data_IF_468770547631
#
_entry.id   IF_468770547631
#
_cell.length_a   1.000
_cell.length_b   1.000
_cell.length_c   1.000
_cell.angle_alpha   90.00
_cell.angle_beta   90.00
_cell.angle_gamma   90.00
#
_symmetry.space_group_name_H-M   'P 1'
#
loop_
_entity.id
_entity.type
_entity.pdbx_description
1 polymer ?
#
# COMPACT_ATOMS: atom_id res chain seq x y z
N UNK A 1 10.99 -59.23 13.54
CA UNK A 1 9.15 -58.94 13.80
C UNK A 1 8.89 -57.31 13.88
N UNK A 2 8.62 -57.17 12.30
CA UNK A 2 8.27 -55.96 12.39
C UNK A 2 6.73 -55.81 13.02
N UNK A 3 6.54 -55.02 13.79
CA UNK A 3 5.06 -55.06 13.83
C UNK A 3 4.51 -53.68 13.04
N UNK A 4 3.47 -53.87 12.36
CA UNK A 4 2.57 -53.42 11.39
C UNK A 4 1.74 -52.47 12.48
N UNK A 5 2.04 -51.30 12.74
CA UNK A 5 1.37 -50.08 13.26
C UNK A 5 -0.03 -50.15 11.96
N UNK A 6 -1.26 -50.72 12.38
CA UNK A 6 -2.18 -50.73 12.34
C UNK A 6 -2.51 -49.24 11.97
N UNK A 7 -2.83 -48.56 11.05
CA UNK A 7 -3.45 -47.32 11.34
C UNK A 7 -4.70 -47.06 11.76
N UNK A 8 -5.04 -46.58 12.84
CA UNK A 8 -6.44 -46.42 13.29
C UNK A 8 -7.53 -46.30 12.33
N UNK A 9 -8.65 -47.29 12.23
CA UNK A 9 -9.99 -47.08 11.52
C UNK A 9 -10.24 -45.53 11.58
N UNK A 10 -10.09 -44.85 10.73
CA UNK A 10 -10.69 -43.14 11.04
C UNK A 10 -12.42 -43.51 10.29
N UNK A 11 -13.39 -43.52 10.83
CA UNK A 11 -14.70 -43.10 10.10
C UNK A 11 -14.39 -42.25 8.66
N UNK A 12 -14.74 -42.69 7.80
CA UNK A 12 -14.50 -41.84 6.89
C UNK A 12 -15.60 -41.18 6.52
N UNK A 13 -16.53 -40.80 6.82
CA UNK A 13 -17.73 -39.98 6.38
C UNK A 13 -18.54 -39.51 7.52
N UNK A 14 -17.22 -39.16 8.47
CA UNK A 14 -17.94 -38.05 9.74
C UNK A 14 -17.87 -36.35 9.18
N UNK A 15 -18.68 -35.79 9.36
CA UNK A 15 -19.02 -34.38 8.91
C UNK A 15 -19.69 -34.04 10.79
N UNK A 16 -19.49 -33.42 11.57
CA UNK A 16 -19.77 -32.69 12.87
C UNK A 16 -21.27 -31.76 12.18
N UNK A 17 -21.82 -31.08 13.09
CA UNK A 17 -22.74 -30.61 12.38
C UNK A 17 -22.34 -29.34 12.38
N UNK A 18 -21.93 -28.16 12.54
CA UNK A 18 -20.83 -27.48 12.16
C UNK A 18 -20.16 -27.38 11.08
N UNK A 19 -19.59 -28.17 10.65
CA UNK A 19 -18.66 -28.74 9.36
C UNK A 19 -20.02 -28.85 8.45
N UNK A 20 -21.03 -29.09 8.42
CA UNK A 20 -22.11 -29.36 7.81
C UNK A 20 -22.81 -27.91 7.51
N UNK A 21 -23.44 -27.37 8.44
CA UNK A 21 -23.72 -25.86 8.14
C UNK A 21 -22.76 -24.89 7.16
N UNK A 22 -20.75 -25.10 7.91
CA UNK A 22 -20.26 -24.47 6.57
C UNK A 22 -20.22 -25.03 5.34
N UNK A 23 -20.28 -26.63 4.75
CA UNK A 23 -20.20 -26.48 3.58
C UNK A 23 -21.36 -26.62 2.84
N UNK A 24 -22.53 -26.69 3.73
CA UNK A 24 -24.13 -26.89 2.89
C UNK A 24 -24.93 -25.79 2.91
N UNK A 25 -24.44 -25.00 4.13
CA UNK A 25 -25.36 -23.88 4.27
C UNK A 25 -24.63 -22.75 3.36
N UNK A 26 -23.10 -22.33 4.36
CA UNK A 26 -22.73 -21.13 3.83
C UNK A 26 -22.26 -21.14 2.55
N UNK A 27 -21.63 -22.68 2.35
CA UNK A 27 -21.35 -22.57 0.89
C UNK A 27 -22.27 -23.42 -0.17
N UNK A 28 -22.97 -23.86 0.04
CA UNK A 28 -23.87 -24.44 -0.94
C UNK A 28 -23.29 -25.59 -1.86
N UNK A 29 -22.32 -26.43 -1.15
CA UNK A 29 -21.33 -27.69 -1.75
C UNK A 29 -22.46 -28.69 -2.07
N UNK A 30 -22.20 -29.27 -3.22
CA UNK A 30 -23.34 -30.82 -2.85
C UNK A 30 -23.00 -31.71 -1.82
N UNK A 31 -23.80 -32.12 -0.55
CA UNK A 31 -23.69 -32.88 0.28
C UNK A 31 -22.89 -34.60 -0.04
N UNK A 32 -23.18 -35.21 -1.40
CA UNK A 32 -22.71 -36.17 -1.51
C UNK A 32 -21.01 -36.20 -2.16
N UNK A 33 -20.79 -35.39 -2.66
CA UNK A 33 -19.43 -34.65 -3.32
C UNK A 33 -18.33 -34.46 -1.60
N UNK A 34 -19.36 -33.71 -0.87
CA UNK A 34 -18.18 -33.54 0.73
C UNK A 34 -18.39 -34.55 1.41
N UNK A 35 -18.82 -35.56 1.29
CA UNK A 35 -18.92 -37.17 2.03
C UNK A 35 -17.76 -38.01 1.40
N UNK A 36 -17.15 -37.58 0.38
CA UNK A 36 -16.09 -38.23 -0.49
C UNK A 36 -14.79 -37.60 0.07
N UNK A 37 -15.12 -36.54 0.10
CA UNK A 37 -13.52 -35.39 0.17
C UNK A 37 -13.42 -34.38 0.90
N UNK A 38 -14.20 -34.19 2.43
CA UNK A 38 -14.62 -33.77 3.66
C UNK A 38 -14.28 -34.68 5.25
N UNK A 39 -14.14 -34.27 5.55
CA UNK A 39 -14.24 -35.16 7.54
C UNK A 39 -13.78 -34.49 8.57
N UNK A 40 -14.75 -34.70 9.18
CA UNK A 40 -14.11 -33.76 10.46
C UNK A 40 -13.04 -34.39 11.34
N UNK A 41 -12.47 -33.43 11.58
CA UNK A 41 -10.98 -34.16 12.57
C UNK A 41 -10.69 -33.41 13.65
N UNK A 42 -9.80 -34.01 14.97
CA UNK A 42 -9.86 -33.59 16.40
C UNK A 42 -8.27 -32.92 15.40
N UNK A 43 -8.06 -32.38 16.42
CA UNK A 43 -6.39 -31.54 16.60
C UNK A 43 -4.96 -32.44 16.76
N UNK A 44 -5.53 -33.59 17.56
CA UNK A 44 -4.46 -34.97 17.60
C UNK A 44 -4.62 -35.63 16.16
N UNK A 45 -5.65 -35.58 15.68
CA UNK A 45 -5.43 -36.39 14.09
C UNK A 45 -5.03 -35.94 13.31
N UNK A 46 -5.58 -34.38 13.15
CA UNK A 46 -4.75 -33.27 12.43
C UNK A 46 -3.45 -33.19 12.39
N UNK A 47 -2.61 -33.30 13.70
CA UNK A 47 -1.24 -33.23 14.08
C UNK A 47 -0.95 -34.40 13.52
N UNK A 48 -1.38 -36.09 13.98
CA UNK A 48 -0.29 -37.25 12.84
C UNK A 48 -0.56 -36.82 11.59
N UNK A 49 -1.56 -36.18 11.12
CA UNK A 49 -1.81 -36.38 9.80
C UNK A 49 -0.65 -35.51 8.96
N UNK A 50 -0.94 -34.74 9.49
CA UNK A 50 0.04 -33.29 8.96
C UNK A 50 1.52 -33.13 9.09
N UNK A 51 1.55 -34.27 10.31
CA UNK A 51 3.24 -34.60 10.51
C UNK A 51 3.81 -33.44 11.35
N UNK A 52 3.02 -32.57 11.75
CA UNK A 52 3.25 -31.11 12.57
C UNK A 52 2.23 -30.92 13.27
N UNK A 53 2.78 -30.43 14.43
CA UNK A 53 1.60 -29.94 15.29
C UNK A 53 0.76 -29.17 14.94
N UNK A 54 -0.77 -29.47 14.82
CA UNK A 54 -1.97 -29.04 14.24
C UNK A 54 -2.42 -27.74 15.65
N UNK A 55 -2.88 -26.66 15.33
CA UNK A 55 -3.76 -25.53 16.32
C UNK A 55 -4.66 -25.23 16.23
N UNK A 56 -5.38 -26.68 15.99
CA UNK A 56 -6.76 -26.73 16.19
C UNK A 56 -7.80 -28.56 15.35
N UNK A 57 -8.97 -27.89 16.03
CA UNK A 57 -9.94 -29.19 14.77
C UNK A 57 -9.96 -28.27 13.79
N UNK A 58 -10.45 -29.23 12.60
CA UNK A 58 -11.41 -28.44 11.32
C UNK A 58 -11.72 -29.65 10.75
N UNK A 59 -11.88 -29.22 9.08
CA UNK A 59 -12.23 -29.87 8.32
C UNK A 59 -11.08 -30.84 7.47
N UNK A 60 -10.81 -32.15 7.17
CA UNK A 60 -9.59 -32.66 6.44
C UNK A 60 -10.02 -32.87 5.56
N UNK A 61 -9.29 -32.72 4.34
CA UNK A 61 -9.55 -32.67 2.88
C UNK A 61 -8.92 -33.29 2.21
N UNK A 62 -9.69 -34.20 1.14
CA UNK A 62 -10.18 -35.71 0.91
C UNK A 62 -9.75 -35.59 -0.53
N UNK A 63 -8.41 -35.34 -1.26
CA UNK A 63 -8.40 -35.00 -2.79
C UNK A 63 -8.12 -36.54 -3.70
N UNK A 64 -8.27 -37.19 -4.87
CA UNK A 64 -7.90 -38.52 -5.12
C UNK A 64 -6.19 -38.60 -5.21
N UNK A 65 -5.28 -37.28 -4.96
CA UNK A 65 -4.23 -37.08 -5.09
C UNK A 65 -3.28 -36.74 -4.22
N UNK A 66 -3.79 -35.47 -3.20
CA UNK A 66 -3.05 -35.34 -2.03
C UNK A 66 -4.61 -34.65 -0.96
N UNK A 67 -3.90 -34.23 0.28
CA UNK A 67 -4.55 -33.95 1.00
C UNK A 67 -4.39 -32.78 2.00
N UNK A 68 -5.36 -32.19 2.70
CA UNK A 68 -5.06 -30.88 3.78
C UNK A 68 -5.68 -30.70 4.31
N UNK A 69 -5.81 -29.83 5.53
CA UNK A 69 -6.94 -29.37 6.64
C UNK A 69 -6.85 -27.56 6.38
N UNK A 70 -8.80 -27.85 6.71
CA UNK A 70 -9.21 -26.76 5.88
C UNK A 70 -9.72 -26.14 7.92
N UNK A 71 -9.02 -24.84 7.97
CA UNK A 71 -9.92 -24.47 9.75
C UNK A 71 -11.05 -23.79 9.62
N UNK A 72 -12.39 -23.97 9.81
CA UNK A 72 -12.94 -22.52 9.50
C UNK A 72 -13.31 -21.34 10.51
N UNK A 73 -12.35 -21.53 11.53
CA UNK A 73 -12.81 -20.28 12.30
C UNK A 73 -11.97 -19.90 12.03
N UNK A 74 -11.79 -18.03 11.76
CA UNK A 74 -10.58 -17.48 11.71
C UNK A 74 -10.03 -16.92 13.21
N UNK A 75 -10.28 -17.93 14.25
CA UNK A 75 -10.30 -16.98 15.58
C UNK A 75 -8.65 -17.43 15.99
N UNK A 76 -8.15 -17.97 14.68
CA UNK A 76 -6.90 -18.63 15.67
C UNK A 76 -5.60 -17.92 14.83
N UNK A 77 -4.77 -16.82 16.09
CA UNK A 77 -3.69 -16.57 15.67
C UNK A 77 -2.83 -17.53 16.24
N UNK A 78 -1.16 -17.86 15.60
CA UNK A 78 -0.19 -17.95 16.41
C UNK A 78 0.36 -16.70 16.82
N UNK A 79 0.56 -16.74 18.10
CA UNK A 79 1.03 -15.68 19.18
C UNK A 79 2.09 -14.70 18.72
N UNK A 80 1.69 -13.37 18.42
CA UNK A 80 1.85 -11.87 17.59
C UNK A 80 1.39 -12.16 16.19
N UNK A 81 1.03 -12.99 15.36
CA UNK A 81 0.19 -12.76 13.98
C UNK A 81 -1.49 -12.08 14.59
N UNK A 82 -1.47 -10.93 13.57
CA UNK A 82 -3.35 -10.77 13.02
C UNK A 82 -3.69 -11.40 12.67
N UNK A 83 -5.11 -12.02 13.11
CA UNK A 83 -5.92 -12.95 12.12
C UNK A 83 -6.61 -12.92 10.74
N UNK A 84 -5.89 -11.78 10.04
CA UNK A 84 -5.66 -11.92 8.64
C UNK A 84 -4.52 -12.23 8.18
N UNK A 85 -3.64 -13.14 8.79
CA UNK A 85 -2.16 -13.51 8.44
C UNK A 85 -2.50 -14.85 8.36
N UNK A 86 -3.35 -15.69 9.46
CA UNK A 86 -3.60 -17.16 9.34
C UNK A 86 -3.69 -17.64 8.26
N UNK A 87 -2.97 -18.48 7.50
CA UNK A 87 -3.24 -19.39 6.73
C UNK A 87 -4.65 -20.48 7.01
N UNK A 88 -5.48 -20.84 6.21
CA UNK A 88 -7.29 -21.10 5.93
C UNK A 88 -6.76 -22.78 5.68
N UNK A 89 -5.72 -23.08 5.07
CA UNK A 89 -5.39 -24.71 4.59
C UNK A 89 -4.04 -24.78 4.94
N UNK A 90 -3.59 -25.98 5.86
CA UNK A 90 -2.60 -26.78 5.99
C UNK A 90 -2.09 -27.68 4.91
N UNK A 91 -1.17 -28.01 4.60
CA UNK A 91 -1.03 -29.14 3.98
C UNK A 91 0.35 -30.13 5.19
N UNK A 92 0.01 -31.53 4.44
CA UNK A 92 0.79 -32.12 5.48
C UNK A 92 2.66 -32.04 4.96
N UNK A 93 3.55 -32.44 5.78
CA UNK A 93 4.66 -31.99 5.76
C UNK A 93 5.62 -33.00 4.65
N UNK A 94 6.52 -32.00 4.17
CA UNK A 94 6.75 -32.93 2.48
C UNK A 94 6.51 -32.36 1.63
N UNK A 95 6.51 -32.93 0.01
CA UNK A 95 5.74 -32.62 -1.34
C UNK A 95 4.77 -32.22 -1.08
N UNK A 96 4.01 -30.78 -1.77
CA UNK A 96 3.04 -30.35 -1.77
C UNK A 96 2.47 -30.93 -3.48
N UNK A 97 0.73 -30.18 -4.01
CA UNK A 97 0.80 -30.83 -4.92
C UNK A 97 -0.79 -29.64 -5.03
N UNK A 98 -1.62 -30.25 -6.26
CA UNK A 98 -2.81 -29.80 -6.20
C UNK A 98 -3.81 -30.53 -5.75
N UNK A 99 -4.99 -30.16 -5.61
CA UNK A 99 -6.00 -31.61 -5.14
C UNK A 99 -7.15 -31.43 -6.25
N UNK A 100 -7.42 -32.95 -6.51
CA UNK A 100 -8.29 -33.06 -7.56
C UNK A 100 -9.43 -33.65 -6.65
N UNK A 101 -10.84 -33.17 -6.39
CA UNK A 101 -11.98 -33.76 -5.71
C UNK A 101 -12.02 -35.45 -6.12
N UNK A 102 -12.61 -36.02 -5.28
CA UNK A 102 -13.05 -36.93 -5.62
C UNK A 102 -14.29 -37.77 -6.13
N UNK A 103 -14.52 -38.27 -6.89
CA UNK A 103 -16.04 -37.76 -7.89
C UNK A 103 -16.58 -39.32 -7.39
N UNK A 104 -17.98 -38.98 -6.30
CA UNK A 104 -18.53 -40.02 -5.40
C UNK A 104 -18.74 -41.28 -6.33
N UNK A 105 -18.96 -41.58 -7.82
CA UNK A 105 -19.55 -42.73 -8.44
C UNK A 105 -18.67 -42.70 -9.40
N UNK A 106 -17.28 -41.86 -9.43
CA UNK A 106 -16.04 -42.96 -10.56
C UNK A 106 -15.25 -42.60 -9.98
N UNK A 107 -14.57 -43.05 -9.30
CA UNK A 107 -13.63 -43.91 -8.24
C UNK A 107 -12.41 -43.37 -9.31
N UNK A 108 -12.52 -43.78 -10.43
CA UNK A 108 -11.18 -44.15 -11.87
C UNK A 108 -11.46 -42.42 -12.65
N UNK A 109 -11.94 -41.48 -12.11
CA UNK A 109 -12.29 -40.10 -12.77
C UNK A 109 -11.27 -39.10 -13.39
N UNK A 110 -10.02 -39.66 -12.48
CA UNK A 110 -8.70 -38.10 -12.97
C UNK A 110 -7.68 -39.67 -13.43
N UNK A 111 -8.09 -40.46 -13.62
CA UNK A 111 -6.81 -41.72 -14.05
C UNK A 111 -7.10 -42.02 -15.61
N UNK A 112 -8.14 -42.03 -16.26
CA UNK A 112 -8.65 -42.33 -17.39
C UNK A 112 -8.43 -41.00 -18.24
N UNK A 113 -7.66 -40.53 -18.93
CA UNK A 113 -7.23 -39.25 -19.46
C UNK A 113 -8.00 -38.91 -20.28
N UNK A 114 -8.78 -40.41 -21.61
CA UNK A 114 -9.17 -40.03 -22.70
C UNK A 114 -11.02 -39.78 -22.30
N UNK A 115 -11.20 -40.09 -21.07
CA UNK A 115 -12.93 -40.18 -20.70
C UNK A 115 -12.58 -38.95 -20.32
N UNK A 116 -11.64 -38.51 -19.09
CA UNK A 116 -11.44 -37.39 -18.75
C UNK A 116 -11.97 -36.46 -19.70
N UNK A 117 -11.22 -36.05 -21.12
CA UNK A 117 -11.45 -35.16 -21.82
C UNK A 117 -12.20 -35.42 -22.56
N UNK A 118 -13.22 -36.01 -22.48
CA UNK A 118 -14.82 -35.77 -22.67
C UNK A 118 -15.33 -35.22 -22.19
N UNK A 119 -15.37 -34.89 -20.69
CA UNK A 119 -16.14 -34.18 -19.61
C UNK A 119 -16.05 -33.03 -19.56
N UNK A 120 -14.50 -32.70 -20.14
CA UNK A 120 -13.87 -31.12 -20.33
C UNK A 120 -14.93 -30.03 -20.82
N UNK A 121 -14.32 -28.70 -20.52
CA UNK A 121 -15.09 -27.72 -20.74
C UNK A 121 -14.47 -27.31 -22.71
N UNK A 122 -14.92 -27.48 -23.57
CA UNK A 122 -14.51 -27.56 -25.01
C UNK A 122 -13.56 -25.72 -25.11
N UNK A 123 -13.09 -25.20 -25.60
CA UNK A 123 -12.96 -23.80 -25.74
C UNK A 123 -11.32 -24.03 -27.60
N UNK A 124 -11.87 -23.73 -28.20
CA UNK A 124 -11.09 -23.34 -29.61
C UNK A 124 -10.79 -25.64 -30.07
N UNK A 125 -11.49 -26.17 -29.49
CA UNK A 125 -11.21 -27.05 -29.98
C UNK A 125 -10.33 -28.23 -28.83
N UNK A 126 -9.79 -27.36 -27.58
CA UNK A 126 -9.25 -27.65 -26.46
C UNK A 126 -9.79 -28.08 -25.81
N UNK A 127 -9.87 -29.45 -24.90
CA UNK A 127 -10.52 -30.12 -23.75
C UNK A 127 -9.82 -29.43 -22.65
N UNK A 128 -10.61 -28.69 -21.51
CA UNK A 128 -9.70 -27.86 -20.79
C UNK A 128 -10.21 -27.72 -19.23
N UNK A 129 -9.46 -27.73 -18.69
CA UNK A 129 -9.58 -28.23 -16.86
C UNK A 129 -9.47 -26.82 -16.44
N UNK A 130 -10.20 -26.41 -15.20
CA UNK A 130 -10.62 -25.08 -14.11
C UNK A 130 -9.05 -24.63 -13.14
N UNK A 131 -8.75 -24.17 -13.61
CA UNK A 131 -7.55 -24.18 -12.19
C UNK A 131 -8.28 -23.05 -11.34
N UNK A 132 -8.38 -22.96 -10.03
CA UNK A 132 -8.69 -22.14 -8.95
C UNK A 132 -8.42 -22.28 -7.38
N UNK A 133 -8.31 -21.22 -7.20
CA UNK A 133 -7.65 -21.49 -5.77
C UNK A 133 -8.63 -21.95 -4.93
N UNK A 134 -8.20 -22.81 -3.64
CA UNK A 134 -9.03 -23.44 -2.61
C UNK A 134 -9.96 -24.94 -3.09
N UNK A 135 -9.99 -26.04 -2.34
CA UNK A 135 -10.79 -27.13 -2.66
C UNK A 135 -12.12 -26.87 -2.82
N UNK A 136 -12.98 -26.28 -2.31
CA UNK A 136 -14.55 -25.89 -2.55
C UNK A 136 -14.55 -25.52 -3.38
N UNK A 137 -14.15 -24.68 -4.27
CA UNK A 137 -14.36 -24.08 -5.34
C UNK A 137 -14.10 -25.12 -6.50
N UNK A 138 -13.08 -26.15 -6.90
CA UNK A 138 -13.33 -26.60 -7.02
C UNK A 138 -14.36 -28.16 -6.66
N UNK A 139 -14.40 -28.59 -5.54
CA UNK A 139 -15.69 -29.37 -5.43
C UNK A 139 -16.91 -28.84 -6.41
N UNK A 140 -16.98 -27.49 -5.94
CA UNK A 140 -18.51 -26.90 -6.35
C UNK A 140 -18.26 -26.75 -7.94
N UNK A 141 -17.45 -26.90 -8.73
CA UNK A 141 -17.54 -26.56 -10.10
C UNK A 141 -17.81 -28.09 -10.34
N UNK A 142 -16.66 -28.91 -10.20
CA UNK A 142 -16.69 -30.62 -10.89
C UNK A 142 -18.02 -31.33 -10.18
N UNK A 143 -18.12 -30.84 -9.12
CA UNK A 143 -19.89 -31.55 -8.99
C UNK A 143 -21.06 -30.82 -9.94
N UNK A 144 -20.78 -30.18 -11.00
CA UNK A 144 -21.32 -29.61 -11.99
C UNK A 144 -20.80 -29.77 -13.08
N UNK A 145 -20.13 -31.17 -13.27
CA UNK A 145 -19.55 -31.50 -14.86
C UNK A 145 -18.64 -30.63 -15.22
N UNK A 146 -17.99 -29.82 -14.22
CA UNK A 146 -16.42 -29.21 -15.16
C UNK A 146 -15.72 -29.39 -14.55
N UNK A 147 -14.62 -30.38 -14.97
CA UNK A 147 -13.74 -30.93 -13.86
C UNK A 147 -12.43 -29.98 -13.02
N UNK A 148 -12.14 -29.68 -12.62
CA UNK A 148 -11.71 -28.37 -11.87
C UNK A 148 -10.93 -28.45 -10.99
N UNK A 149 -9.26 -28.09 -11.03
CA UNK A 149 -8.13 -28.46 -10.09
C UNK A 149 -8.07 -27.27 -9.15
N UNK A 150 -7.53 -27.82 -7.45
CA UNK A 150 -7.57 -26.93 -6.53
C UNK A 150 -6.47 -26.50 -6.25
N UNK A 151 -5.54 -25.07 -6.34
CA UNK A 151 -4.48 -24.89 -6.20
C UNK A 151 -4.90 -24.57 -3.90
N UNK A 152 -3.86 -24.90 -3.20
CA UNK A 152 -3.69 -25.20 -2.18
C UNK A 152 -3.83 -23.12 -0.89
N UNK A 153 -3.74 -22.40 -2.42
CA UNK A 153 -2.44 -21.26 -2.51
C UNK A 153 -2.19 -20.80 -4.19
N UNK A 154 -2.46 -19.19 -3.94
CA UNK A 154 -2.35 -19.11 -5.56
C UNK A 154 -0.40 -19.40 -6.31
N UNK A 155 0.51 -19.84 -5.27
CA UNK A 155 1.45 -19.86 -5.60
C UNK A 155 1.74 -21.51 -5.47
N UNK A 156 0.65 -22.08 -5.04
CA UNK A 156 0.66 -23.68 -4.53
C UNK A 156 0.82 -24.39 -6.25
N UNK A 157 0.91 -23.97 -7.15
CA UNK A 157 0.84 -24.50 -8.73
C UNK A 157 2.31 -24.78 -8.93
N UNK A 158 3.35 -24.50 -7.88
CA UNK A 158 4.82 -24.62 -8.74
C UNK A 158 5.13 -24.84 -6.92
N UNK A 159 6.91 -25.28 -7.44
CA UNK A 159 7.60 -25.83 -6.51
C UNK A 159 8.91 -25.89 -6.73
N UNK A 160 9.72 -25.75 -5.80
CA UNK A 160 11.07 -26.02 -5.91
C UNK A 160 11.07 -27.43 -6.60
N UNK A 161 12.55 -27.87 -6.83
CA UNK A 161 12.61 -29.19 -6.64
C UNK A 161 13.75 -29.35 -5.83
N UNK A 162 14.12 -30.49 -5.47
CA UNK A 162 14.78 -31.14 -4.00
C UNK A 162 16.91 -30.65 -4.71
N UNK A 163 17.04 -30.58 -5.84
CA UNK A 163 18.13 -30.50 -6.71
C UNK A 163 18.57 -28.38 -6.66
N UNK A 164 17.37 -27.95 -6.10
CA UNK A 164 17.37 -26.26 -6.54
C UNK A 164 16.32 -25.86 -5.73
N UNK A 165 16.29 -26.31 -3.97
CA UNK A 165 15.16 -25.70 -3.09
C UNK A 165 15.10 -23.98 -3.16
N UNK A 166 16.09 -23.10 -3.47
CA UNK A 166 16.00 -21.85 -3.83
C UNK A 166 15.95 -21.21 -4.97
N UNK A 167 15.79 -21.82 -6.19
CA UNK A 167 15.82 -21.49 -7.19
C UNK A 167 13.95 -21.62 -8.39
N UNK A 168 14.78 -22.14 -9.40
CA UNK A 168 13.21 -22.02 -10.43
C UNK A 168 12.27 -22.61 -10.01
N UNK A 169 10.59 -22.65 -9.75
CA UNK A 169 10.15 -23.22 -10.29
C UNK A 169 9.44 -23.70 -10.68
N UNK A 170 9.05 -25.14 -10.65
CA UNK A 170 8.46 -26.41 -11.54
C UNK A 170 6.41 -26.16 -11.79
N UNK A 171 5.58 -26.99 -12.22
CA UNK A 171 4.78 -27.29 -12.04
C UNK A 171 4.71 -28.40 -10.95
N UNK A 172 3.87 -28.77 -9.91
CA UNK A 172 3.75 -29.81 -9.55
C UNK A 172 3.25 -31.07 -10.24
N UNK A 173 3.77 -31.94 -9.50
CA UNK A 173 3.80 -33.09 -10.50
C UNK A 173 2.49 -33.83 -11.27
N UNK A 174 1.24 -33.59 -10.40
CA UNK A 174 0.03 -33.60 -11.10
C UNK A 174 -0.32 -32.41 -11.84
N UNK A 175 0.37 -31.08 -12.21
CA UNK A 175 -0.14 -30.24 -13.12
C UNK A 175 0.73 -30.68 -14.28
N UNK A 176 1.84 -30.91 -14.05
CA UNK A 176 2.86 -31.20 -15.34
C UNK A 176 2.11 -32.53 -16.48
N UNK A 177 2.32 -33.83 -14.97
CA UNK A 177 1.26 -34.90 -15.90
C UNK A 177 0.20 -34.52 -16.40
N UNK A 178 -0.85 -33.03 -16.57
CA UNK A 178 -1.85 -32.71 -16.86
C UNK A 178 -2.18 -32.03 -18.29
N UNK A 179 -0.81 -31.40 -18.19
CA UNK A 179 -0.17 -30.58 -19.54
C UNK A 179 0.79 -31.31 -20.68
N UNK A 180 1.50 -32.55 -19.66
CA UNK A 180 1.48 -33.57 -20.76
C UNK A 180 0.86 -33.65 -21.50
N UNK A 181 -0.12 -34.39 -20.59
CA UNK A 181 -1.58 -34.93 -21.47
C UNK A 181 -2.07 -34.24 -22.74
N UNK A 182 -1.89 -32.95 -22.86
CA UNK A 182 -2.55 -32.03 -23.66
C UNK A 182 -3.92 -31.64 -23.29
N UNK A 183 -3.88 -31.18 -22.07
CA UNK A 183 -5.27 -30.81 -21.58
C UNK A 183 -4.59 -28.57 -21.81
N UNK A 184 -5.82 -28.16 -21.84
CA UNK A 184 -5.70 -27.29 -22.18
C UNK A 184 -6.31 -26.46 -19.89
N UNK A 185 -5.99 -25.14 -19.84
CA UNK A 185 -6.57 -24.91 -18.76
C UNK A 185 -7.12 -23.41 -18.67
N UNK A 186 -7.76 -23.26 -17.93
CA UNK A 186 -8.88 -22.03 -17.71
C UNK A 186 -8.79 -21.87 -16.07
N UNK A 187 -8.07 -20.06 -16.30
CA UNK A 187 -7.25 -19.94 -14.63
C UNK A 187 -8.35 -19.06 -14.53
N UNK A 188 -9.45 -19.72 -13.39
CA UNK A 188 -10.70 -19.04 -12.72
C UNK A 188 -9.74 -18.66 -10.97
N UNK A 189 -9.81 -17.38 -10.71
CA UNK A 189 -9.18 -17.65 -8.98
C UNK A 189 -10.51 -15.98 -8.73
N UNK A 190 -10.13 -15.94 -7.66
CA UNK A 190 -11.28 -15.74 -7.46
C UNK A 190 -11.76 -13.83 -7.50
N UNK A 191 -12.78 -13.31 -7.53
CA UNK A 191 -13.04 -11.51 -8.33
C UNK A 191 -12.43 -10.81 -7.76
N UNK A 192 -11.81 -10.63 -6.58
CA UNK A 192 -10.97 -9.67 -6.32
C UNK A 192 -9.03 -10.38 -6.45
N UNK A 193 -9.51 -10.84 -7.42
CA UNK A 193 -7.75 -11.07 -7.20
C UNK A 193 -7.16 -10.17 -8.62
N UNK A 194 -7.99 -10.02 -9.74
CA UNK A 194 -7.90 -8.96 -10.43
C UNK A 194 -7.15 -7.43 -10.05
N UNK A 195 -7.28 -6.88 -8.55
CA UNK A 195 -6.51 -6.02 -7.80
C UNK A 195 -5.92 -6.18 -6.82
N UNK A 196 -4.60 -7.85 -6.70
CA UNK A 196 -4.26 -8.28 -6.22
C UNK A 196 -3.22 -8.26 -6.70
N UNK A 197 -2.00 -7.68 -7.18
CA UNK A 197 -0.58 -7.64 -7.72
C UNK A 197 -0.38 -9.17 -7.32
N UNK A 198 -0.07 -9.94 -6.32
CA UNK A 198 0.34 -11.18 -5.72
C UNK A 198 -0.19 -12.05 -6.53
N UNK A 199 -1.25 -12.24 -6.63
CA UNK A 199 -2.21 -13.14 -7.57
C UNK A 199 -2.31 -12.62 -8.86
N UNK A 200 -1.99 -12.04 -9.32
CA UNK A 200 -1.80 -11.60 -10.63
C UNK A 200 -0.12 -12.07 -10.85
N UNK A 201 0.94 -12.00 -9.95
CA UNK A 201 2.41 -12.26 -10.49
C UNK A 201 2.51 -14.03 -10.18
N UNK A 202 1.09 -14.95 -9.36
CA UNK A 202 1.36 -15.86 -8.98
C UNK A 202 0.60 -16.77 -10.44
N UNK A 203 0.00 -15.80 -10.55
CA UNK A 203 -0.69 -16.82 -11.99
C UNK A 203 0.02 -16.53 -13.44
N UNK A 204 0.98 -15.49 -13.27
CA UNK A 204 1.86 -15.06 -14.51
C UNK A 204 3.11 -16.17 -14.12
N UNK A 205 3.68 -16.59 -13.26
CA UNK A 205 4.41 -17.60 -13.11
C UNK A 205 3.74 -18.85 -13.39
N UNK A 206 2.23 -18.96 -13.19
CA UNK A 206 2.26 -20.79 -13.55
C UNK A 206 1.55 -20.61 -14.55
N UNK A 207 1.03 -19.14 -15.88
CA UNK A 207 0.92 -19.56 -16.51
C UNK A 207 2.26 -19.78 -17.71
N UNK A 208 3.37 -18.86 -17.58
CA UNK A 208 4.47 -19.10 -17.94
C UNK A 208 5.14 -20.89 -18.12
N UNK A 209 4.88 -21.04 -17.14
CA UNK A 209 5.54 -22.35 -16.70
C UNK A 209 4.56 -23.56 -17.41
N UNK A 210 3.19 -23.47 -17.10
CA UNK A 210 2.57 -24.03 -18.78
C UNK A 210 2.70 -23.31 -20.12
N UNK A 211 3.02 -22.76 -20.31
CA UNK A 211 3.66 -22.58 -22.01
C UNK A 211 4.42 -23.13 -22.38
N UNK A 212 5.45 -24.24 -20.68
CA UNK A 212 6.48 -25.08 -22.10
C UNK A 212 5.86 -26.26 -22.43
N UNK A 213 4.59 -26.57 -22.38
CA UNK A 213 3.97 -27.75 -22.31
C UNK A 213 3.52 -27.10 -23.65
N UNK A 214 3.48 -26.18 -24.11
CA UNK A 214 2.88 -25.88 -25.28
C UNK A 214 1.34 -26.34 -25.23
N UNK A 215 0.44 -25.84 -24.37
CA UNK A 215 -0.89 -26.17 -24.03
C UNK A 215 -1.35 -24.91 -24.21
N UNK A 216 -3.00 -24.97 -24.38
CA UNK A 216 -4.20 -23.98 -24.28
C UNK A 216 -4.18 -23.29 -23.34
N UNK A 217 -4.17 -22.19 -23.06
CA UNK A 217 -4.52 -21.15 -22.01
C UNK A 217 -5.55 -20.41 -21.87
N UNK A 218 -6.31 -20.27 -20.87
CA UNK A 218 -7.41 -19.06 -21.07
C UNK A 218 -7.82 -18.52 -19.62
N UNK A 219 -8.30 -17.53 -19.49
CA UNK A 219 -8.29 -16.62 -17.69
C UNK A 219 -10.01 -16.13 -18.15
N UNK A 220 -10.46 -16.24 -17.17
CA UNK A 220 -11.98 -15.86 -16.61
C UNK A 220 -11.88 -14.85 -15.55
N UNK A 221 -10.61 -15.39 -15.02
CA UNK A 221 -10.84 -14.11 -13.51
C UNK A 221 -10.84 -13.13 -14.04
N UNK A 222 -11.68 -12.46 -13.14
CA UNK A 222 -12.15 -11.22 -13.29
C UNK A 222 -13.88 -10.78 -13.97
N UNK A 223 -14.12 -11.91 -14.86
CA UNK A 223 -15.45 -11.58 -15.80
C UNK A 223 -16.64 -11.47 -14.81
N UNK A 224 -16.33 -11.74 -13.30
CA UNK A 224 -17.48 -11.72 -12.77
C UNK A 224 -17.00 -10.72 -11.28
N UNK A 225 -18.38 -9.85 -10.84
CA UNK A 225 -18.10 -8.79 -9.58
C UNK A 225 -18.14 -10.22 -8.05
N UNK A 226 -17.62 -9.50 -7.34
CA UNK A 226 -17.72 -9.66 -5.75
C UNK A 226 -18.93 -9.79 -5.25
N UNK A 227 -20.31 -8.98 -6.16
CA UNK A 227 -21.39 -8.93 -5.74
C UNK A 227 -22.02 -10.08 -6.15
N UNK A 228 -22.07 -10.71 -7.55
CA UNK A 228 -22.10 -11.97 -7.84
C UNK A 228 -21.38 -12.91 -7.33
N UNK A 229 -21.01 -13.09 -6.13
CA UNK A 229 -20.01 -14.10 -5.36
C UNK A 229 -18.54 -14.00 -5.42
N UNK A 230 -17.54 -13.90 -4.79
CA UNK A 230 -16.14 -13.61 -4.37
C UNK A 230 -15.73 -14.72 -5.05
N UNK A 231 -15.94 -16.12 -4.78
CA UNK A 231 -15.58 -17.07 -5.61
C UNK A 231 -16.43 -18.18 -6.35
N UNK A 232 -16.12 -18.87 -7.07
CA UNK A 232 -16.81 -19.87 -7.25
C UNK A 232 -17.63 -20.85 -6.84
N UNK A 233 -17.25 -21.26 -5.84
CA UNK A 233 -18.58 -21.65 -4.87
C UNK A 233 -19.14 -20.85 -4.38
N UNK A 234 -19.33 -19.19 -4.08
CA UNK A 234 -20.27 -18.53 -4.06
C UNK A 234 -20.96 -17.98 -4.95
N UNK A 235 -20.25 -17.76 -6.32
CA UNK A 235 -21.24 -17.45 -7.19
C UNK A 235 -22.06 -18.57 -7.70
N UNK A 236 -21.88 -20.22 -7.90
CA UNK A 236 -22.58 -21.07 -7.94
C UNK A 236 -23.68 -21.24 -7.10
N UNK A 237 -23.46 -20.86 -5.88
CA UNK A 237 -24.99 -20.77 -4.82
C UNK A 237 -26.02 -19.61 -4.56
N UNK A 238 -25.08 -18.67 -5.64
CA UNK A 238 -26.04 -17.01 -5.56
C UNK A 238 -26.53 -17.40 -7.07
N UNK A 239 -25.69 -17.46 -8.40
CA UNK A 239 -26.71 -17.56 -9.49
C UNK A 239 -26.83 -18.72 -10.12
N UNK A 240 -26.32 -20.06 -9.82
CA UNK A 240 -26.23 -21.34 -10.54
C UNK A 240 -25.21 -21.97 -11.30
N UNK A 241 -24.56 -22.53 -11.63
CA UNK A 241 -23.48 -23.37 -12.48
C UNK A 241 -23.84 -23.09 -14.08
N UNK A 242 -25.31 -23.30 -14.44
CA UNK A 242 -25.50 -23.09 -15.71
C UNK A 242 -25.10 -21.36 -16.06
N UNK A 243 -25.12 -20.64 -15.38
CA UNK A 243 -24.83 -19.23 -15.80
C UNK A 243 -23.60 -19.05 -15.51
N UNK A 244 -23.02 -19.75 -14.48
CA UNK A 244 -21.24 -19.86 -14.30
C UNK A 244 -20.94 -20.21 -15.78
N UNK A 245 -21.29 -21.16 -16.50
CA UNK A 245 -21.00 -21.63 -17.86
C UNK A 245 -21.35 -20.88 -18.71
N UNK A 246 -22.19 -20.36 -18.64
CA UNK A 246 -22.97 -19.70 -20.09
C UNK A 246 -21.79 -17.41 -19.89
N UNK A 247 -21.96 -17.40 -18.77
CA UNK A 247 -21.48 -16.06 -18.79
C UNK A 247 -20.38 -16.10 -18.46
N UNK A 248 -19.36 -16.68 -17.78
CA UNK A 248 -18.27 -16.80 -17.79
C UNK A 248 -16.80 -17.64 -18.06
N UNK A 249 -17.32 -19.22 -18.20
CA UNK A 249 -16.23 -19.89 -18.94
C UNK A 249 -16.66 -19.71 -20.65
N UNK A 250 -17.75 -18.99 -20.89
CA UNK A 250 -17.72 -19.12 -22.04
C UNK A 250 -17.42 -17.67 -23.39
N UNK A 251 -16.83 -16.81 -21.72
CA UNK A 251 -16.32 -15.43 -22.27
C UNK A 251 -14.74 -15.73 -22.12
N UNK A 252 -14.17 -16.94 -21.53
CA UNK A 252 -12.74 -17.00 -21.24
C UNK A 252 -11.86 -16.16 -22.51
N UNK A 253 -10.96 -15.46 -21.98
CA UNK A 253 -9.87 -14.71 -22.75
C UNK A 253 -8.97 -15.66 -23.06
N UNK A 254 -8.03 -15.99 -24.44
CA UNK A 254 -6.82 -16.59 -24.37
C UNK A 254 -5.67 -16.10 -23.21
N UNK A 255 -4.99 -16.88 -22.69
CA UNK A 255 -3.84 -15.91 -21.92
C UNK A 255 -3.14 -14.86 -22.47
N UNK A 256 -2.97 -14.68 -24.23
CA UNK A 256 -2.00 -14.34 -24.78
C UNK A 256 -2.46 -12.96 -25.29
N UNK A 257 -3.60 -12.90 -25.07
CA UNK A 257 -4.67 -11.48 -25.35
C UNK A 257 -4.94 -10.82 -24.00
N UNK A 258 -4.98 -11.75 -22.70
CA UNK A 258 -4.95 -11.23 -21.32
C UNK A 258 -3.69 -10.76 -20.73
N UNK A 259 -2.66 -11.54 -21.32
CA UNK A 259 -1.33 -10.77 -20.95
C UNK A 259 -0.78 -9.54 -21.96
N UNK A 260 -1.40 -9.05 -22.92
CA UNK A 260 -1.56 -8.09 -23.70
C UNK A 260 -2.41 -7.08 -23.23
N UNK A 261 -3.40 -7.30 -23.07
CA UNK A 261 -4.54 -6.14 -22.31
C UNK A 261 -3.83 -5.72 -20.41
N UNK A 262 -3.55 -6.97 -19.94
CA UNK A 262 -2.48 -6.69 -18.87
C UNK A 262 -1.29 -5.13 -18.81
N UNK A 263 -0.36 -5.91 -20.42
CA UNK A 263 0.33 -5.24 -20.12
C UNK A 263 0.29 -3.51 -20.81
N UNK A 264 -1.01 -3.15 -21.64
CA UNK A 264 -1.31 -2.10 -22.20
C UNK A 264 -2.10 -1.57 -20.51
N UNK A 265 -2.26 -2.17 -19.57
CA UNK A 265 -2.86 -1.56 -18.45
C UNK A 265 -2.07 -1.04 -17.38
N UNK A 266 -0.40 -1.56 -17.92
CA UNK A 266 0.86 -1.62 -16.99
C UNK A 266 1.43 0.22 -17.93
N UNK A 267 1.05 -0.45 -18.97
CA UNK A 267 1.82 0.68 -19.78
C UNK A 267 1.14 2.14 -19.68
N UNK A 268 -0.25 1.98 -19.19
CA UNK A 268 -1.39 3.17 -19.14
C UNK A 268 -0.57 3.82 -17.65
N UNK A 269 -0.77 2.73 -16.71
CA UNK A 269 -0.77 2.75 -15.27
C UNK A 269 0.97 3.19 -14.71
N UNK A 270 1.19 4.53 -15.39
CA UNK A 270 2.76 4.77 -14.68
C UNK A 270 3.39 4.27 -13.50
N UNK A 271 4.10 3.12 -13.75
CA UNK A 271 4.48 2.49 -12.66
C UNK A 271 5.38 3.74 -11.86
N UNK A 272 4.80 3.93 -10.63
CA UNK A 272 5.29 4.76 -9.66
C UNK A 272 6.51 4.04 -8.81
N UNK A 273 7.60 4.65 -8.80
CA UNK A 273 8.71 4.25 -8.07
C UNK A 273 9.12 5.74 -7.62
N UNK A 274 10.25 5.02 -6.09
CA UNK A 274 10.27 6.62 -5.27
C UNK A 274 11.04 7.53 -5.89
N UNK A 275 11.91 6.69 -6.73
CA UNK A 275 12.31 7.76 -7.83
C UNK A 275 11.54 9.42 -8.60
N UNK A 276 10.70 8.61 -9.36
CA UNK A 276 9.92 8.76 -10.00
C UNK A 276 9.08 9.91 -9.82
N UNK A 277 8.31 9.23 -8.43
CA UNK A 277 7.41 10.40 -7.75
C UNK A 277 8.35 11.65 -6.76
N UNK A 278 9.24 11.10 -6.40
CA UNK A 278 9.99 12.20 -6.28
C UNK A 278 10.38 13.34 -6.96
N UNK A 279 11.26 13.07 -8.06
CA UNK A 279 11.17 13.95 -9.15
C UNK A 279 9.41 14.64 -9.62
N UNK A 280 8.53 14.49 -10.01
CA UNK A 280 7.42 14.83 -9.82
C UNK A 280 6.81 15.67 -8.97
N UNK A 281 7.37 15.05 -7.79
CA UNK A 281 7.47 16.53 -6.63
C UNK A 281 7.89 17.44 -6.40
N UNK A 282 9.31 17.48 -6.81
CA UNK A 282 10.31 17.98 -7.18
C UNK A 282 9.87 19.10 -8.14
N UNK A 283 9.31 19.11 -8.91
CA UNK A 283 8.93 19.86 -10.30
C UNK A 283 7.80 20.76 -9.60
N UNK A 284 7.00 20.18 -9.01
CA UNK A 284 5.68 20.51 -8.48
C UNK A 284 6.09 21.83 -7.35
N UNK A 285 6.59 21.39 -6.32
CA UNK A 285 7.22 21.78 -4.90
C UNK A 285 8.64 22.63 -5.14
N UNK A 286 9.26 22.66 -6.10
CA UNK A 286 10.50 23.41 -5.94
C UNK A 286 10.37 24.70 -5.94
N UNK A 287 9.23 26.12 -6.52
CA UNK A 287 9.40 27.12 -5.64
C UNK A 287 8.42 27.40 -4.62
N UNK A 288 8.23 26.30 -3.68
CA UNK A 288 8.07 26.04 -2.39
C UNK A 288 8.37 25.27 -1.04
N UNK A 289 9.19 24.63 -1.75
CA UNK A 289 9.57 23.74 -0.76
C UNK A 289 11.65 23.82 -1.39
N UNK A 290 12.36 23.48 -0.38
CA UNK A 290 14.04 23.31 -0.59
C UNK A 290 14.26 22.35 0.88
N UNK A 291 15.34 21.51 0.18
CA UNK A 291 16.22 20.67 1.45
C UNK A 291 17.60 21.40 1.48
N UNK A 292 17.53 22.18 2.51
CA UNK A 292 19.00 22.78 2.62
C UNK A 292 20.14 21.92 3.17
N UNK A 293 20.82 21.50 2.29
CA UNK A 293 21.73 20.49 2.85
C UNK A 293 22.95 20.41 3.41
N UNK A 294 23.42 21.80 4.02
CA UNK A 294 24.18 22.38 5.20
C UNK A 294 23.74 22.54 6.29
N UNK A 295 22.33 22.29 6.66
CA UNK A 295 21.91 22.68 7.83
C UNK A 295 21.35 21.18 8.10
N UNK A 296 20.62 19.90 7.13
CA UNK A 296 20.33 19.53 7.38
C UNK A 296 18.54 19.16 7.68
N UNK A 297 18.23 20.47 7.04
CA UNK A 297 16.79 21.25 7.86
C UNK A 297 15.89 21.44 6.05
N UNK A 298 14.18 21.21 6.49
CA UNK A 298 13.31 21.44 5.30
C UNK A 298 13.00 23.12 5.24
N UNK A 299 13.68 24.08 4.42
CA UNK A 299 12.52 25.17 4.40
C UNK A 299 11.17 25.24 3.34
N UNK A 300 10.00 25.56 3.57
CA UNK A 300 8.84 25.65 2.89
C UNK A 300 8.08 26.93 2.67
N UNK A 301 8.17 27.37 1.86
CA UNK A 301 7.58 29.10 1.25
C UNK A 301 6.06 29.19 1.74
N UNK A 302 5.48 30.11 2.19
CA UNK A 302 4.65 30.79 2.96
C UNK A 302 4.27 29.95 3.50
N UNK A 303 4.58 28.84 4.50
CA UNK A 303 3.34 27.67 4.85
C UNK A 303 3.11 28.41 6.10
N UNK A 304 3.75 29.01 6.93
CA UNK A 304 3.47 29.61 8.59
C UNK A 304 2.98 31.30 8.43
N UNK A 305 4.37 31.72 7.64
CA UNK A 305 3.95 33.25 7.37
C UNK A 305 3.59 33.28 6.13
N UNK A 306 3.13 34.60 4.94
CA UNK A 306 3.08 34.81 4.05
C UNK A 306 4.64 35.72 3.64
N UNK A 307 4.93 35.12 2.55
CA UNK A 307 5.87 35.74 1.80
C UNK A 307 7.19 35.13 2.34
N UNK A 308 7.49 34.20 3.32
CA UNK A 308 8.44 33.93 3.95
C UNK A 308 9.00 32.67 3.80
N UNK A 309 10.12 32.15 3.80
CA UNK A 309 10.75 30.89 3.78
C UNK A 309 10.74 30.28 5.51
N UNK A 310 10.38 29.12 6.01
CA UNK A 310 10.16 28.68 7.23
C UNK A 310 10.48 27.53 7.30
N UNK A 311 11.23 26.89 8.37
CA UNK A 311 12.02 25.85 8.59
C UNK A 311 10.46 24.84 9.27
N UNK A 312 10.46 23.35 8.27
CA UNK A 312 9.80 22.54 8.43
C UNK A 312 10.73 21.72 8.66
N UNK A 313 9.43 20.40 9.80
CA UNK A 313 10.25 19.10 10.11
C UNK A 313 9.79 17.51 9.09
N UNK A 314 10.94 17.09 8.99
CA UNK A 314 10.57 15.92 8.13
C UNK A 314 9.04 14.65 8.56
N UNK A 315 8.51 15.47 9.64
CA UNK A 315 7.19 14.61 9.41
C UNK A 315 6.12 15.46 8.60
N UNK A 316 6.27 16.61 8.84
CA UNK A 316 5.67 17.62 7.68
C UNK A 316 5.47 17.11 6.11
N UNK A 317 7.14 16.52 5.81
CA UNK A 317 7.44 16.32 4.75
C UNK A 317 6.79 14.97 4.24
N UNK A 318 6.98 13.85 5.50
CA UNK A 318 6.26 13.14 5.22
C UNK A 318 4.61 12.58 5.03
N UNK A 319 3.62 13.77 5.73
CA UNK A 319 2.29 13.84 5.67
C UNK A 319 2.43 14.00 4.33
N UNK A 320 3.19 15.41 3.81
CA UNK A 320 2.89 15.82 2.03
C UNK A 320 3.13 14.58 0.93
N UNK A 321 4.36 14.16 1.02
CA UNK A 321 4.65 12.48 0.13
C UNK A 321 3.06 11.62 0.54
N UNK A 322 2.88 11.27 1.40
CA UNK A 322 2.27 10.19 1.91
C UNK A 322 0.63 10.51 1.25
N UNK A 323 0.09 11.82 1.38
CA UNK A 323 -1.18 12.80 0.63
C UNK A 323 -0.89 12.36 -0.45
N UNK A 324 0.11 12.50 -1.39
CA UNK A 324 0.43 13.13 -2.43
C UNK A 324 0.52 11.21 -3.46
N UNK A 325 1.13 10.58 -2.31
CA UNK A 325 1.47 9.07 -3.27
C UNK A 325 -0.18 8.51 -2.96
N UNK A 326 -0.68 8.78 -2.08
CA UNK A 326 -2.49 8.54 -1.71
C UNK A 326 -3.03 8.35 -3.16
N UNK A 327 -3.01 10.26 -3.26
CA UNK A 327 -3.77 10.43 -4.66
C UNK A 327 -3.37 9.94 -6.02
N UNK A 328 -2.06 9.61 -5.92
CA UNK A 328 -1.64 9.50 -7.29
C UNK A 328 -1.31 7.79 -7.12
N UNK A 329 -1.22 7.21 -6.19
CA UNK A 329 -0.99 5.81 -6.81
C UNK A 329 -2.27 4.67 -6.00
N UNK A 330 -2.67 5.46 -5.07
CA UNK A 330 -4.28 5.02 -4.37
C UNK A 330 -3.60 4.82 -3.02
N UNK A 331 -4.06 3.35 -2.11
CA UNK A 331 -3.90 2.69 -0.81
C UNK A 331 -2.75 2.03 -0.77
N UNK A 332 -2.12 1.89 -2.42
CA UNK A 332 -0.69 0.56 -2.22
C UNK A 332 0.75 0.73 -2.20
N UNK A 333 0.68 1.67 -1.09
CA UNK A 333 2.02 1.80 -0.91
C UNK A 333 2.20 1.72 0.85
N UNK A 334 3.85 1.14 1.09
CA UNK A 334 4.41 0.80 2.40
C UNK A 334 5.37 2.03 2.51
N UNK A 335 6.04 2.03 4.36
CA UNK A 335 6.03 2.96 4.86
C UNK A 335 7.74 3.25 4.37
N UNK A 336 8.35 1.86 3.65
CA UNK A 336 9.56 1.87 2.56
C UNK A 336 9.88 2.94 1.64
N UNK A 337 8.18 2.70 0.84
CA UNK A 337 8.43 3.76 -0.23
C UNK A 337 8.27 5.21 0.41
N UNK A 338 7.53 5.58 0.96
CA UNK A 338 7.28 7.58 1.46
C UNK A 338 8.73 7.48 2.21
N UNK A 339 9.22 6.43 2.72
CA UNK A 339 10.59 6.93 3.46
C UNK A 339 11.97 7.05 2.04
N UNK A 340 11.70 6.34 1.54
CA UNK A 340 12.93 6.20 -0.55
C UNK A 340 12.13 7.54 -0.72
N UNK A 341 11.63 7.95 -1.25
CA UNK A 341 10.29 8.70 -1.81
C UNK A 341 11.08 10.73 -1.12
N UNK A 342 10.89 9.94 -0.02
CA UNK A 342 11.59 11.23 0.74
C UNK A 342 13.25 11.72 0.76
N UNK A 343 13.49 10.63 0.71
CA UNK A 343 15.37 10.17 0.68
C UNK A 343 15.49 11.21 -0.55
N UNK A 344 14.71 10.77 -1.69
CA UNK A 344 15.02 10.89 -3.22
C UNK A 344 14.99 12.56 -3.03
N UNK A 345 13.64 12.93 -2.89
CA UNK A 345 13.08 14.36 -2.89
C UNK A 345 13.92 15.56 -2.22
N UNK A 346 14.86 15.10 -0.99
CA UNK A 346 16.22 15.55 -0.82
C UNK A 346 17.89 16.00 -1.73
N UNK A 347 17.39 14.84 -2.22
CA UNK A 347 18.59 14.85 -3.06
C UNK A 347 18.06 16.01 -4.52
N UNK A 348 17.02 15.96 -5.04
CA UNK A 348 16.42 16.94 -5.85
C UNK A 348 15.69 18.71 -5.76
N UNK A 349 15.18 18.49 -3.91
CA UNK A 349 15.26 20.10 -3.81
C UNK A 349 16.34 20.34 -2.90
N UNK A 350 17.99 19.83 -2.67
CA UNK A 350 18.98 19.67 -2.60
C UNK A 350 19.54 21.74 -2.96
N UNK A 351 19.76 22.06 -1.65
CA UNK A 351 20.32 24.15 -1.90
C UNK A 351 21.57 23.90 -1.40
N UNK A 352 22.68 24.29 -1.63
CA UNK A 352 24.02 24.05 -0.57
C UNK A 352 23.65 25.37 -0.43
N UNK A 353 23.57 26.47 -1.42
CA UNK A 353 23.70 27.93 -0.83
C UNK A 353 22.44 28.60 -0.52
N UNK A 354 22.36 29.29 0.51
CA UNK A 354 21.14 30.00 0.49
C UNK A 354 21.59 31.82 0.67
N UNK A 355 21.26 32.49 -0.51
CA UNK A 355 21.42 34.04 -0.50
C UNK A 355 20.62 34.65 -0.46
N UNK A 356 20.29 35.27 0.72
CA UNK A 356 19.10 35.75 0.25
C UNK A 356 19.32 37.26 0.12
N UNK A 357 18.94 37.90 -0.94
CA UNK A 357 18.15 39.03 -1.62
C UNK A 357 18.04 40.48 -0.78
N UNK A 358 19.66 41.12 -0.86
CA UNK A 358 20.26 41.74 0.20
C UNK A 358 18.86 42.86 -0.12
N UNK A 359 18.87 43.43 1.11
CA UNK A 359 18.44 45.02 1.04
C UNK A 359 17.17 44.95 0.64
N UNK A 360 16.09 43.67 0.38
CA UNK A 360 14.70 43.87 0.56
C UNK A 360 13.83 43.60 2.28
N UNK A 361 12.47 44.28 2.15
CA UNK A 361 12.39 44.40 3.42
C UNK A 361 10.77 43.51 3.72
N UNK A 362 10.87 42.16 3.91
CA UNK A 362 9.33 41.58 3.89
C UNK A 362 8.13 42.14 4.78
N UNK A 363 7.24 42.03 4.26
CA UNK A 363 6.07 42.56 5.32
C UNK A 363 4.96 41.69 4.53
N UNK A 364 3.91 42.04 5.68
CA UNK A 364 2.74 41.23 5.44
C UNK A 364 2.58 41.14 4.15
N UNK A 365 2.03 42.39 3.58
CA UNK A 365 1.35 42.43 2.28
C UNK A 365 2.66 42.73 1.03
N UNK A 366 3.59 42.48 1.24
CA UNK A 366 4.25 42.52 0.12
C UNK A 366 6.29 42.42 0.52
N UNK A 367 7.22 43.10 -0.33
CA UNK A 367 8.47 42.99 -0.27
C UNK A 367 8.59 44.58 -0.03
N UNK A 368 8.94 45.64 0.49
CA UNK A 368 9.76 46.67 0.44
C UNK A 368 11.22 46.68 -0.26
N UNK A 369 10.90 47.32 -1.14
CA UNK A 369 12.34 47.73 -1.66
C UNK A 369 12.69 49.38 -1.61
N UNK A 370 14.16 49.22 -0.25
CA UNK A 370 13.83 50.73 0.30
C UNK A 370 14.68 51.80 -0.71
N UNK A 371 15.29 50.92 -1.91
CA UNK A 371 16.03 51.77 -2.86
C UNK A 371 14.93 52.52 -3.33
N UNK A 372 14.25 52.28 -4.17
CA UNK A 372 13.45 52.43 -4.85
C UNK A 372 12.00 52.81 -3.89
N UNK A 373 11.25 52.51 -2.70
CA UNK A 373 10.26 52.51 -1.90
C UNK A 373 9.09 51.74 -2.89
N UNK A 374 9.49 51.15 -3.33
CA UNK A 374 8.19 50.04 -4.03
C UNK A 374 7.71 49.17 -3.30
N UNK A 375 6.43 48.92 -2.91
CA UNK A 375 6.13 47.68 -2.45
C UNK A 375 6.08 46.90 -3.88
N UNK A 376 7.11 45.83 -3.46
CA UNK A 376 6.93 44.45 -4.69
C UNK A 376 6.05 43.38 -3.80
N UNK A 377 5.35 42.40 -4.65
CA UNK A 377 4.50 41.24 -5.00
C UNK A 377 5.77 40.20 -4.09
N UNK A 378 5.14 39.57 -2.96
CA UNK A 378 6.11 38.16 -1.91
C UNK A 378 6.25 37.21 -3.63
N UNK A 379 7.47 37.08 -3.19
CA UNK A 379 8.08 35.80 -4.33
C UNK A 379 9.49 34.58 -3.37
N UNK A 380 8.86 33.67 -4.11
CA UNK A 380 10.06 32.65 -3.59
C UNK A 380 11.34 32.85 -3.62
N UNK A 381 11.85 33.68 -4.43
CA UNK A 381 12.53 33.66 -5.15
C UNK A 381 13.63 34.68 -4.59
N UNK A 382 13.11 35.74 -3.49
CA UNK A 382 14.02 36.67 -2.28
C UNK A 382 14.31 35.52 -1.78
N UNK A 383 14.38 34.37 -0.97
CA UNK A 383 14.71 33.79 -0.53
C UNK A 383 14.93 34.05 1.20
N UNK A 384 13.96 34.93 1.57
CA UNK A 384 13.64 35.64 2.88
C UNK A 384 12.93 34.76 4.06
N UNK A 385 13.45 34.95 5.24
CA UNK A 385 13.11 33.80 6.49
C UNK A 385 12.54 34.81 7.29
N UNK A 386 12.48 36.56 7.43
CA UNK A 386 11.64 37.10 8.11
C UNK A 386 10.86 37.90 7.38
N UNK A 387 9.41 38.15 8.00
CA UNK A 387 8.55 38.75 7.26
C UNK A 387 8.37 39.84 8.42
N UNK A 388 8.35 41.18 8.90
CA UNK A 388 8.03 42.04 9.83
C UNK A 388 6.33 42.54 9.21
N UNK A 389 5.65 42.43 10.46
CA UNK A 389 4.24 42.54 11.39
C UNK A 389 3.77 43.84 10.88
N UNK A 390 4.64 44.66 9.88
CA UNK A 390 3.95 45.73 9.01
C UNK A 390 3.12 45.64 8.22
N UNK A 391 2.43 45.96 7.76
CA UNK A 391 1.41 46.76 6.29
C UNK A 391 2.59 48.09 5.45
N UNK A 392 2.87 47.71 3.96
CA UNK A 392 3.72 48.70 3.39
C UNK A 392 2.16 50.16 3.29
N UNK A 393 1.17 49.44 2.89
CA UNK A 393 0.54 50.27 2.85
C UNK A 393 -0.23 51.60 4.28
N UNK A 394 -0.12 52.63 4.37
CA UNK A 394 -0.18 53.65 5.39
C UNK A 394 -1.46 53.36 5.52
N UNK A 395 -2.63 53.52 4.80
CA UNK A 395 -3.81 53.69 4.90
C UNK A 395 -4.53 52.62 5.84
N UNK A 396 -3.85 51.64 5.82
CA UNK A 396 -4.23 50.81 7.06
C UNK A 396 -3.73 50.53 8.25
N UNK A 397 -3.39 51.00 8.61
CA UNK A 397 -2.41 51.37 9.97
C UNK A 397 -3.31 51.72 11.54
N UNK A 398 -3.22 50.79 12.17
CA UNK A 398 -4.71 51.63 13.02
C UNK A 398 -3.66 52.36 14.18
N UNK A 399 -4.30 53.74 14.79
CA UNK A 399 -3.74 54.53 15.57
C UNK A 399 -3.36 53.38 16.60
N UNK A 400 -1.76 53.58 16.60
CA UNK A 400 -1.32 52.97 18.18
C UNK A 400 -1.10 53.99 18.30
N UNK A 401 -1.33 54.32 20.28
CA UNK A 401 -1.29 54.99 21.17
C UNK A 401 -0.07 55.19 22.14
N UNK A 402 1.45 53.86 21.54
CA UNK A 402 2.44 53.72 21.79
C UNK A 402 3.25 54.73 20.76
N UNK A 403 2.86 54.66 19.36
CA UNK A 403 3.44 55.47 18.32
C UNK A 403 3.40 57.24 18.88
N UNK A 404 1.79 57.52 18.91
CA UNK A 404 2.13 58.86 19.19
C UNK A 404 2.72 59.49 20.62
N UNK A 405 2.66 58.60 22.04
CA UNK A 405 3.52 58.78 22.60
C UNK A 405 4.80 58.91 22.42
N UNK A 406 5.26 58.06 21.53
CA UNK A 406 6.78 58.01 21.42
C UNK A 406 7.03 59.17 20.22
N UNK A 407 5.84 59.64 19.90
CA UNK A 407 6.67 60.86 18.95
C UNK A 407 6.28 62.26 19.85
N UNK A 408 5.63 62.07 20.63
CA UNK A 408 5.53 63.06 22.12
C UNK A 408 7.07 63.27 22.72
N UNK A 409 7.53 62.12 23.02
CA UNK A 409 8.37 62.53 23.69
C UNK A 409 10.02 62.57 22.99
N UNK A 410 9.75 62.36 21.58
CA UNK A 410 10.53 62.61 20.76
C UNK A 410 10.28 64.31 20.17
N UNK A 411 9.11 64.72 20.47
CA UNK A 411 9.15 66.06 20.33
C UNK A 411 9.56 66.99 21.32
N UNK A 412 9.92 66.96 22.62
CA UNK A 412 10.23 67.39 24.01
C UNK A 412 12.23 67.42 23.83
N UNK A 413 12.17 66.73 22.58
CA UNK A 413 13.78 66.44 22.86
C UNK A 413 14.37 66.95 21.65
N UNK A 414 14.63 67.64 20.61
CA UNK A 414 15.41 67.47 19.17
C UNK A 414 16.47 66.90 19.26
N UNK A 415 17.09 66.44 19.67
CA UNK A 415 18.71 66.23 19.59
C UNK A 415 18.35 64.43 19.65
N UNK A 416 17.12 64.07 20.55
CA UNK A 416 17.18 62.96 19.88
C UNK A 416 15.78 62.25 19.35
N UNK A 417 15.67 62.87 18.35
CA UNK A 417 14.57 62.19 17.32
C UNK A 417 15.20 61.71 16.11
N UNK A 418 16.72 61.78 15.59
CA UNK A 418 17.27 61.37 14.68
C UNK A 418 17.40 59.87 14.82
N UNK A 419 18.24 59.53 16.03
CA UNK A 419 18.42 58.59 16.50
C UNK A 419 17.82 56.85 16.82
N UNK A 420 16.47 56.73 17.08
CA UNK A 420 15.54 55.90 16.75
C UNK A 420 15.17 55.42 15.45
N UNK A 421 14.90 56.74 14.31
CA UNK A 421 15.04 56.60 13.27
C UNK A 421 15.99 55.77 12.63
N UNK A 422 17.22 56.25 13.18
CA UNK A 422 18.37 55.32 12.47
C UNK A 422 18.85 53.90 12.55
N UNK A 423 18.51 53.56 14.21
CA UNK A 423 18.43 52.54 14.39
C UNK A 423 17.05 51.70 13.91
N UNK A 424 15.85 52.20 13.63
CA UNK A 424 15.03 51.59 13.01
C UNK A 424 15.56 51.65 11.51
N UNK A 425 16.06 52.28 11.06
CA UNK A 425 16.94 52.11 9.59
C UNK A 425 18.14 50.84 9.22
N UNK A 426 18.79 50.99 10.60
CA UNK A 426 19.93 50.07 10.59
C UNK A 426 19.29 48.80 10.48
N UNK A 427 18.54 48.23 11.47
CA UNK A 427 17.51 47.06 11.89
C UNK A 427 16.94 46.79 10.63
N UNK A 428 16.19 47.28 10.01
CA UNK A 428 15.25 47.36 8.73
C UNK A 428 16.15 46.87 7.55
N UNK A 429 17.23 47.49 7.69
CA UNK A 429 18.28 47.63 6.68
C UNK A 429 19.17 46.16 6.58
N UNK A 430 19.39 45.86 7.73
CA UNK A 430 19.96 44.35 8.18
C UNK A 430 21.37 45.11 8.43
N UNK A 431 21.72 46.45 8.55
CA UNK A 431 23.39 47.08 8.88
C UNK A 431 23.75 46.15 10.47
N UNK A 432 24.67 45.48 10.03
CA UNK A 432 25.37 45.23 11.48
C UNK A 432 26.62 46.06 12.02
N UNK A 433 27.42 46.79 11.15
CA UNK A 433 28.12 47.41 11.50
C UNK A 433 27.81 48.76 12.09
N UNK A 434 26.89 49.01 13.38
CA UNK A 434 26.50 49.89 13.51
C UNK A 434 26.25 49.24 15.23
N UNK A 435 26.86 50.44 15.56
CA UNK A 435 27.14 50.24 17.17
C UNK A 435 25.85 49.57 18.10
N UNK A 436 25.54 48.80 19.21
CA UNK A 436 24.66 48.52 19.91
C UNK A 436 24.31 49.86 20.38
N UNK A 437 22.67 50.21 20.37
CA UNK A 437 22.56 51.64 20.97
C UNK A 437 22.02 50.76 22.65
N UNK A 438 22.86 51.26 23.40
CA UNK A 438 22.74 51.26 24.84
C UNK A 438 21.80 52.29 25.29
N UNK A 439 20.86 51.99 25.80
CA UNK A 439 19.57 52.56 26.25
C UNK A 439 20.10 52.88 28.04
N UNK A 440 20.49 53.45 28.91
CA UNK A 440 20.21 53.45 30.18
C UNK A 440 18.81 54.47 30.38
N UNK A 441 18.35 53.76 31.07
CA UNK A 441 17.22 54.63 31.59
C UNK A 441 17.17 54.19 32.87
N UNK A 442 16.82 54.94 34.50
CA UNK A 442 16.46 54.85 35.69
C UNK A 442 14.74 54.62 36.23
N UNK A 443 14.30 54.96 34.94
CA UNK A 443 12.93 54.51 35.45
C UNK A 443 11.95 54.40 34.24
N UNK A 444 11.53 53.25 34.06
CA UNK A 444 10.55 52.26 33.22
C UNK A 444 9.99 52.87 31.92
N UNK A 445 11.44 54.06 31.40
CA UNK A 445 11.16 54.37 29.71
C UNK A 445 11.55 53.11 29.07
N UNK A 446 12.81 52.57 29.31
CA UNK A 446 13.05 51.64 28.36
C UNK A 446 12.56 50.35 27.91
N UNK A 447 11.98 49.48 28.83
CA UNK A 447 10.95 48.62 28.58
C UNK A 447 9.90 48.98 28.08
N UNK A 448 9.25 50.55 27.96
CA UNK A 448 8.49 50.72 26.97
C UNK A 448 8.77 50.98 25.39
N UNK A 449 9.88 51.28 25.51
CA UNK A 449 10.43 51.45 23.61
C UNK A 449 10.75 50.00 23.26
N UNK A 450 11.49 48.94 23.70
CA UNK A 450 11.69 47.46 23.88
C UNK A 450 10.29 46.41 23.45
N UNK A 451 9.44 47.48 24.13
CA UNK A 451 7.99 46.49 24.29
C UNK A 451 7.60 47.22 22.99
N UNK A 452 7.70 48.31 22.31
CA UNK A 452 7.28 48.56 20.88
C UNK A 452 7.82 48.20 20.20
N UNK A 453 9.27 48.01 20.33
CA UNK A 453 9.90 47.43 18.98
C UNK A 453 10.02 45.79 19.08
N UNK A 454 9.65 45.40 20.19
CA UNK A 454 8.84 43.83 20.05
C UNK A 454 7.97 44.19 19.51
N UNK A 455 6.51 44.35 19.23
CA UNK A 455 5.60 44.62 19.01
C UNK A 455 5.54 44.67 17.27
N UNK A 456 6.57 46.15 17.23
CA UNK A 456 6.85 46.30 15.73
C UNK A 456 7.55 45.35 14.90
N UNK A 457 8.58 44.86 15.83
CA UNK A 457 9.36 43.72 14.82
C UNK A 457 8.37 42.07 14.81
N UNK A 458 7.65 41.83 15.38
CA UNK A 458 6.93 41.13 15.31
C UNK A 458 7.48 39.41 16.39
N UNK A 459 8.24 40.20 16.86
CA UNK A 459 9.19 38.48 17.53
C UNK A 459 8.57 38.86 19.55
N UNK A 460 8.53 37.37 19.65
CA UNK A 460 7.81 37.08 21.13
C UNK A 460 9.57 36.99 21.58
N UNK A 461 10.10 37.76 22.21
CA UNK A 461 11.81 37.29 22.89
C UNK A 461 11.30 36.07 24.26
N UNK A 462 11.73 34.76 23.45
CA UNK A 462 11.64 33.45 24.66
C UNK A 462 12.50 34.45 25.79
N UNK A 463 11.94 34.94 26.79
CA UNK A 463 13.05 35.06 28.48
C UNK A 463 13.75 33.43 28.82
N UNK A 464 14.89 33.93 28.47
CA UNK A 464 16.01 33.01 29.20
C UNK A 464 15.51 32.75 30.82
N UNK A 465 15.70 31.63 31.28
CA UNK A 465 15.13 31.35 32.49
C UNK A 465 16.31 31.94 33.50
N UNK A 466 15.99 32.94 34.53
CA UNK A 466 17.19 33.43 35.79
C UNK A 466 18.22 32.37 35.53
N UNK A 467 19.72 32.87 35.34
CA UNK A 467 20.76 31.51 36.38
C UNK A 467 20.52 31.37 37.73
N UNK A 468 20.44 30.52 38.10
CA UNK A 468 20.72 30.30 39.76
C UNK A 468 22.05 30.60 40.23
N UNK A 469 22.00 31.39 40.83
CA UNK A 469 23.25 31.15 41.69
C UNK A 469 23.14 30.53 42.87
#
# INVERSE_FOLDING_TARGET
MSQQLTAPKINRHYLNQRHKKELFEKRGLNPKWCEVNCRSISTNQATELLGYTAQSDGIWLEGSNYQGQYYPDKRWSSQGKSEKQSPKYRSPKGEYDIMLPIHPEDPHYWDDIEALKLKCYIIDGNPCLVTTEGFFKAIALTSHEVPTLALLGVEMGLTPTDADPQGKRYLVPTLEKLARAGFGFIHAFDADAVSNPNVIDAQRKLVHQLKKFNVAQYNVTGLWSEERGKGIDDYIKINGADKFKQEVLAKAVSIDKWEQQFNQEQQTQKKWTQSSLAEELAEEYRPKLAWYATRKCWYWYARKVSGVWSETVDEAIGALVTAEAKNRLGPVFNHDFISGTIKFLKYELAVDEWSEAQGLIPLIDGVLDPKTMKLLPHSPGYLLFVAFALCGRTDHWPPNPLTDRLLEIMKQDASLRWLPRAYLKAVVTGRSDLQILEAIDPVSRVSTFLHWLQHWLGRKTQRSPPSSS
#
